data_IF_054223507823
#
_entry.id   IF_054223507823
#
_cell.length_a   1.000
_cell.length_b   1.000
_cell.length_c   1.000
_cell.angle_alpha   90.00
_cell.angle_beta   90.00
_cell.angle_gamma   90.00
#
_symmetry.space_group_name_H-M   'P 1'
#
loop_
_entity.id
_entity.type
_entity.pdbx_description
1 polymer ?
#
# COMPACT_ATOMS: atom_id res chain seq x y z
N UNK A 1 -0.17 -13.51 6.78
CA UNK A 1 -0.21 -12.68 6.58
C UNK A 1 -1.17 -12.19 5.16
N UNK A 2 -1.97 -11.31 5.40
CA UNK A 2 -3.11 -10.62 4.01
C UNK A 2 -3.59 -9.54 3.63
N UNK A 3 -3.20 -9.71 2.29
CA UNK A 3 -3.22 -7.85 1.60
C UNK A 3 -4.77 -7.71 1.52
N UNK A 4 -5.35 -6.83 2.41
CA UNK A 4 -6.38 -5.66 2.36
C UNK A 4 -6.72 -4.64 1.96
N UNK A 5 -8.22 -4.15 1.52
CA UNK A 5 -8.01 -2.59 1.40
C UNK A 5 -8.09 -2.16 2.83
N UNK A 6 -7.74 -0.44 2.91
CA UNK A 6 -7.62 -0.25 3.94
C UNK A 6 -8.78 1.31 3.55
N UNK A 7 -9.68 1.03 4.52
CA UNK A 7 -11.09 2.27 4.91
C UNK A 7 -10.86 3.30 5.72
N UNK A 8 -11.58 4.42 5.73
CA UNK A 8 -11.56 5.24 6.49
C UNK A 8 -12.14 5.03 7.81
N UNK A 9 -12.86 3.57 8.32
CA UNK A 9 -12.57 3.45 9.74
C UNK A 9 -11.32 2.68 10.14
N UNK A 10 -10.37 2.50 9.23
CA UNK A 10 -8.87 2.07 10.03
C UNK A 10 -8.17 3.38 9.55
N UNK A 11 -8.04 4.42 9.54
CA UNK A 11 -7.51 5.66 9.36
C UNK A 11 -7.07 6.47 10.72
N UNK A 12 -7.87 5.92 11.64
CA UNK A 12 -7.16 6.40 13.33
C UNK A 12 -5.92 6.48 13.32
N UNK A 13 -5.42 5.16 12.89
CA UNK A 13 -3.58 4.96 12.81
C UNK A 13 -3.15 5.05 11.46
N UNK A 14 -3.59 5.68 10.24
CA UNK A 14 -3.23 6.15 9.30
C UNK A 14 -1.48 6.86 9.07
N UNK A 15 -2.15 7.90 10.25
CA UNK A 15 -0.90 9.02 10.06
C UNK A 15 0.43 8.22 11.37
N UNK A 16 -0.48 7.27 12.13
CA UNK A 16 0.67 7.03 12.88
C UNK A 16 1.58 6.13 12.46
N UNK A 17 0.91 5.19 11.28
CA UNK A 17 1.66 4.22 10.37
C UNK A 17 2.66 4.96 9.73
N UNK A 18 2.31 5.71 8.94
CA UNK A 18 3.18 6.58 7.79
C UNK A 18 4.39 7.41 8.73
N UNK A 19 4.14 7.48 10.03
CA UNK A 19 5.03 8.18 10.67
C UNK A 19 5.85 7.20 11.56
N UNK A 20 5.56 5.94 11.48
CA UNK A 20 6.55 4.87 11.51
C UNK A 20 7.11 4.68 10.83
N UNK A 21 6.86 4.34 9.75
CA UNK A 21 7.51 3.78 8.67
C UNK A 21 7.96 4.35 7.98
N UNK A 22 9.29 3.25 6.74
CA UNK A 22 10.17 3.70 6.09
C UNK A 22 9.04 4.29 4.70
N UNK A 23 8.89 5.41 4.10
CA UNK A 23 8.49 5.44 2.80
C UNK A 23 9.76 5.26 1.68
N UNK A 24 8.82 4.69 0.41
CA UNK A 24 9.96 4.48 -1.25
C UNK A 24 8.51 4.93 -1.69
N UNK A 25 8.84 6.03 -2.81
CA UNK A 25 8.47 5.68 -3.81
C UNK A 25 8.47 5.34 -5.02
N UNK A 26 7.77 4.45 -5.61
CA UNK A 26 7.91 3.45 -6.87
C UNK A 26 6.77 4.02 -8.10
N UNK A 27 7.44 3.39 -9.03
CA UNK A 27 6.92 4.15 -10.73
C UNK A 27 6.60 2.79 -11.12
N UNK A 28 4.87 2.91 -11.74
CA UNK A 28 4.25 2.11 -12.11
C UNK A 28 3.99 1.98 -13.53
N UNK A 29 4.99 1.53 -14.29
CA UNK A 29 5.19 1.64 -15.81
C UNK A 29 3.80 0.93 -16.23
N UNK A 30 3.51 1.44 -17.39
CA UNK A 30 2.16 0.31 -18.04
C UNK A 30 0.83 0.30 -17.62
N UNK A 31 0.42 0.61 -16.73
CA UNK A 31 -0.48 0.67 -15.61
C UNK A 31 -0.79 1.90 -15.06
N UNK A 32 -1.99 2.05 -15.53
CA UNK A 32 -2.83 4.03 -15.26
C UNK A 32 -3.66 3.09 -14.05
N UNK A 33 -3.43 3.65 -12.53
CA UNK A 33 -4.60 3.34 -11.89
C UNK A 33 -5.90 4.60 -11.81
N UNK A 34 -6.91 3.90 -11.79
CA UNK A 34 -8.30 5.08 -12.27
C UNK A 34 -8.87 5.72 -10.73
N UNK A 35 -8.27 4.69 -9.72
CA UNK A 35 -8.54 5.21 -8.59
C UNK A 35 -8.04 5.18 -7.51
N UNK A 36 -8.06 6.43 -6.22
CA UNK A 36 -7.44 6.55 -5.09
C UNK A 36 -7.94 5.55 -4.28
N UNK A 37 -6.75 4.78 -3.75
CA UNK A 37 -7.24 3.74 -2.62
C UNK A 37 -6.01 3.34 -2.22
N UNK A 38 -5.77 2.67 -0.71
CA UNK A 38 -5.32 2.24 0.26
C UNK A 38 -4.63 1.20 -0.04
N UNK A 39 -4.14 -0.48 0.55
CA UNK A 39 -3.89 -1.60 0.73
C UNK A 39 -3.07 -1.55 1.63
N UNK A 40 -3.10 -2.66 2.89
CA UNK A 40 -2.70 -3.19 3.74
C UNK A 40 -1.86 -4.63 3.40
N UNK A 41 -0.62 -4.79 3.77
CA UNK A 41 -0.26 -6.40 4.49
C UNK A 41 -0.70 -6.09 6.10
N UNK A 42 -1.43 -7.19 6.48
CA UNK A 42 -1.83 -6.92 7.50
C UNK A 42 -0.99 -8.64 7.96
N UNK A 43 -0.38 -8.61 9.58
CA UNK A 43 0.26 -10.11 10.15
C UNK A 43 -0.32 -9.75 11.72
N UNK A 44 -0.80 -10.56 12.36
CA UNK A 44 -1.51 -10.57 13.77
C UNK A 44 -2.08 -9.83 14.12
N UNK A 45 -3.58 -9.32 13.45
CA UNK A 45 -4.38 -8.23 13.18
C UNK A 45 -3.27 -6.89 12.84
N UNK A 46 -1.84 -6.77 13.29
CA UNK A 46 -0.82 -5.75 12.91
C UNK A 46 -0.74 -5.26 11.24
N UNK A 47 -0.77 -4.09 10.69
CA UNK A 47 -0.68 -3.06 9.76
C UNK A 47 0.90 -3.21 9.87
N UNK A 48 1.75 -3.86 8.89
CA UNK A 48 3.12 -3.67 8.68
C UNK A 48 3.62 -3.54 7.88
N UNK A 49 2.94 -3.04 6.56
CA UNK A 49 3.15 -2.81 4.84
C UNK A 49 2.05 -2.00 4.32
N UNK A 50 2.37 -0.96 3.82
CA UNK A 50 0.68 -0.32 3.06
C UNK A 50 1.76 0.41 1.48
N UNK A 51 0.48 0.15 0.56
CA UNK A 51 0.48 0.96 -0.37
C UNK A 51 -0.38 2.07 -0.49
N UNK A 52 -0.71 3.58 -1.02
CA UNK A 52 -0.99 4.27 -1.46
C UNK A 52 -1.02 4.35 -2.48
N UNK A 53 -2.11 4.45 -3.20
CA UNK A 53 -2.57 4.61 -5.18
C UNK A 53 -3.23 5.55 -4.82
N UNK A 54 -2.53 6.80 -5.60
CA UNK A 54 -3.34 7.84 -6.30
C UNK A 54 -4.33 7.83 -7.86
N UNK A 55 -5.41 7.92 -8.16
CA UNK A 55 -5.88 7.67 -9.24
C UNK A 55 -5.42 9.01 -10.30
N UNK A 56 -4.92 8.14 -11.19
CA UNK A 56 -4.36 9.26 -12.18
C UNK A 56 -2.92 9.47 -12.40
N UNK A 57 -2.31 8.90 -11.33
CA UNK A 57 -0.56 9.40 -11.03
C UNK A 57 -0.15 7.70 -11.42
N UNK A 58 1.28 7.55 -12.26
CA UNK A 58 1.54 6.36 -12.31
C UNK A 58 3.14 6.09 -11.04
N UNK A 59 3.39 7.05 -10.00
CA UNK A 59 3.72 6.46 -8.73
C UNK A 59 2.98 6.36 -7.99
N UNK A 60 3.26 5.55 -6.99
CA UNK A 60 3.01 4.97 -5.88
C UNK A 60 3.72 4.88 -4.64
N UNK A 61 2.96 5.09 -3.30
CA UNK A 61 3.89 5.23 -2.20
C UNK A 61 3.61 3.97 -1.58
N UNK A 62 5.02 3.26 -0.99
CA UNK A 62 5.00 2.21 -0.28
C UNK A 62 5.61 2.92 1.42
N UNK A 63 4.94 1.96 2.16
CA UNK A 63 5.13 2.38 4.08
C UNK A 63 5.11 1.03 3.96
N UNK A 64 6.43 0.54 5.06
CA UNK A 64 6.68 -0.43 5.53
C UNK A 64 7.61 0.01 6.92
N UNK A 65 6.72 -0.57 7.73
CA UNK A 65 7.69 -0.67 9.38
C UNK A 65 9.44 -1.21 9.22
N UNK A 66 9.77 -0.39 9.84
CA UNK A 66 11.32 -0.35 10.14
C UNK A 66 11.77 -1.66 10.11
N UNK A 67 11.38 -2.87 10.84
CA UNK A 67 11.86 -4.02 11.04
C UNK A 67 11.51 -5.29 10.07
N UNK A 68 10.53 -4.78 8.72
CA UNK A 68 10.45 -5.16 7.51
C UNK A 68 11.01 -5.17 6.41
N UNK A 69 11.72 -3.95 6.57
CA UNK A 69 12.27 -3.25 5.23
C UNK A 69 13.22 -3.76 4.19
N UNK A 70 13.39 -5.23 4.37
CA UNK A 70 14.07 -5.88 3.80
C UNK A 70 13.41 -6.77 3.14
N UNK A 71 12.25 -7.15 3.25
CA UNK A 71 11.04 -7.50 2.91
C UNK A 71 10.43 -7.32 2.05
N UNK A 72 10.41 -8.02 0.79
CA UNK A 72 9.79 -7.31 -0.78
C UNK A 72 8.28 -7.21 -0.35
N UNK A 73 7.78 -6.53 -0.21
CA UNK A 73 6.29 -6.36 -0.19
C UNK A 73 5.97 -5.41 -1.67
N UNK A 74 6.77 -4.61 -2.22
CA UNK A 74 6.82 -3.69 -3.31
C UNK A 74 6.01 -4.57 -4.54
N UNK A 75 6.57 -6.07 -4.34
CA UNK A 75 5.78 -6.81 -5.72
C UNK A 75 4.49 -7.30 -5.20
N UNK A 76 4.41 -7.75 -4.02
CA UNK A 76 2.96 -8.15 -3.30
C UNK A 76 2.29 -6.87 -3.78
N UNK A 77 2.57 -5.43 -3.26
CA UNK A 77 1.74 -4.42 -2.98
C UNK A 77 1.06 -4.34 -4.29
N UNK A 78 2.15 -4.04 -5.06
CA UNK A 78 2.16 -3.66 -6.18
C UNK A 78 0.57 -4.79 -7.33
N UNK A 79 1.15 -5.96 -7.47
CA UNK A 79 0.52 -6.60 -7.48
C UNK A 79 -1.21 -6.69 -7.46
N UNK A 80 -1.13 -6.98 -5.97
CA UNK A 80 -2.33 -6.55 -5.54
C UNK A 80 -3.16 -4.90 -6.14
N UNK A 81 -2.86 -4.28 -5.85
CA UNK A 81 -3.05 -2.93 -7.06
C UNK A 81 -3.75 -2.91 -7.86
N UNK A 82 -2.70 -3.54 -8.71
CA UNK A 82 -3.17 -3.66 -10.09
C UNK A 82 -4.84 -4.62 -10.83
N UNK A 83 -4.40 -5.83 -9.50
CA UNK A 83 -5.63 -6.39 -9.80
C UNK A 83 -7.25 -5.83 -9.04
N UNK A 84 -6.77 -4.95 -8.07
CA UNK A 84 -7.83 -4.48 -7.23
C UNK A 84 -8.83 -3.34 -8.29
N UNK A 85 -7.43 -2.41 -8.79
CA UNK A 85 -7.84 -1.51 -9.84
C UNK A 85 -8.69 -2.06 -11.36
N UNK A 86 -8.22 -3.40 -11.43
CA UNK A 86 -9.04 -3.86 -12.97
C UNK A 86 -10.31 -4.56 -12.24
N UNK A 87 -10.57 -4.67 -10.87
CA UNK A 87 -11.71 -5.32 -10.72
C UNK A 87 -13.06 -4.05 -9.88
N UNK A 88 -12.63 -2.93 -9.71
CA UNK A 88 -13.55 -1.96 -10.06
C UNK A 88 -13.55 -1.14 -11.05
#
# INVERSE_FOLDING_TARGET
MVVRELNDGDIKSWGDFINESVLKSTFVEDFKFKLCFKLGVETNGKLISAVEVKGGEDEVKLYSLPQYKEVDFEGILISAAKYYNSCH
#
